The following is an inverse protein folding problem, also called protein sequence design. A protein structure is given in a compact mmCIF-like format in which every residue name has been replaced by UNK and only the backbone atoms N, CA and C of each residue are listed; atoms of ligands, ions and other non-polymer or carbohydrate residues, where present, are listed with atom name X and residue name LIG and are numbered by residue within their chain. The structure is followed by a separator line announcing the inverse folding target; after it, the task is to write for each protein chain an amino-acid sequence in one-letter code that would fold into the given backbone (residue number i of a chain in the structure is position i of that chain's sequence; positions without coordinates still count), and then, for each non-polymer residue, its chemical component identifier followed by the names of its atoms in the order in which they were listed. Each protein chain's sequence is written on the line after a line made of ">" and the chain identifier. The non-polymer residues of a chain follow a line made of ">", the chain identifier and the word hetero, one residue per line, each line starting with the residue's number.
data_IF_366949307186
#
_entry.id   IF_366949307186
#
_cell.length_a   1.000
_cell.length_b   1.000
_cell.length_c   1.000
_cell.angle_alpha   90.00
_cell.angle_beta   90.00
_cell.angle_gamma   90.00
#
_symmetry.space_group_name_H-M   'P 1'
#
loop_
_entity.id
_entity.type
_entity.pdbx_description
1 polymer ?
#
# COMPACT_ATOMS: atom_id res chain seq x y z
N UNK A 1 11.11 20.21 -25.49
CA UNK A 1 10.80 19.25 -24.84
C UNK A 1 11.91 18.71 -23.91
N UNK A 2 11.16 17.88 -23.14
CA UNK A 2 12.29 17.51 -21.75
C UNK A 2 12.62 15.81 -21.82
N UNK A 3 13.68 15.45 -21.98
CA UNK A 3 14.06 13.87 -22.28
C UNK A 3 14.29 13.63 -21.14
N UNK A 4 13.96 11.98 -20.78
CA UNK A 4 14.11 10.90 -19.76
C UNK A 4 14.72 9.59 -20.36
N UNK A 5 15.51 8.85 -19.32
CA UNK A 5 15.38 7.49 -19.84
C UNK A 5 14.03 6.73 -19.61
N UNK A 6 13.65 7.30 -18.40
CA UNK A 6 12.46 6.69 -17.61
C UNK A 6 11.15 7.27 -17.28
N UNK A 7 10.41 7.39 -17.98
CA UNK A 7 8.85 7.80 -17.24
C UNK A 7 8.08 7.09 -16.73
N UNK A 8 8.02 7.17 -15.27
CA UNK A 8 6.77 6.54 -14.58
C UNK A 8 5.26 7.47 -14.17
N UNK A 9 4.56 6.22 -14.68
CA UNK A 9 2.89 7.02 -14.65
C UNK A 9 2.17 6.52 -13.69
N UNK A 10 1.95 7.19 -12.45
CA UNK A 10 1.09 7.20 -11.38
C UNK A 10 2.22 7.14 -10.09
N UNK A 11 1.95 7.60 -8.71
CA UNK A 11 2.41 7.82 -7.88
C UNK A 11 1.97 7.48 -6.59
N UNK A 12 1.39 6.42 -6.59
CA UNK A 12 0.96 5.22 -5.99
C UNK A 12 1.58 4.68 -5.18
N UNK A 13 2.70 3.46 -4.09
CA UNK A 13 3.09 2.97 -4.02
C UNK A 13 3.95 2.30 -5.00
N UNK A 14 3.45 1.91 -6.35
CA UNK A 14 3.72 1.05 -6.70
C UNK A 14 4.94 1.71 -7.95
N UNK A 15 4.57 3.23 -8.29
CA UNK A 15 4.67 4.20 -9.23
C UNK A 15 6.36 5.14 -8.25
N UNK A 16 6.16 4.82 -7.00
CA UNK A 16 6.92 5.57 -6.06
C UNK A 16 8.18 4.59 -5.72
N UNK A 17 7.66 3.33 -5.40
CA UNK A 17 8.73 2.58 -5.61
C UNK A 17 9.88 2.31 -6.86
N UNK A 18 9.12 2.49 -7.80
CA UNK A 18 9.57 2.18 -9.10
C UNK A 18 10.74 2.91 -9.56
N UNK A 19 10.33 4.58 -8.90
CA UNK A 19 10.75 5.61 -9.22
C UNK A 19 11.94 5.59 -8.00
N UNK A 20 12.14 5.05 -7.44
CA UNK A 20 13.36 5.22 -6.33
C UNK A 20 14.24 3.76 -6.58
N UNK A 21 13.61 2.84 -7.21
CA UNK A 21 14.58 1.50 -8.00
C UNK A 21 15.10 2.00 -9.14
N UNK A 22 14.85 2.36 -9.86
CA UNK A 22 15.69 3.43 -11.24
C UNK A 22 16.40 4.18 -10.80
N UNK A 23 16.54 5.34 -9.62
CA UNK A 23 17.57 5.48 -9.19
C UNK A 23 19.12 4.78 -9.00
N UNK A 24 18.49 3.48 -8.47
CA UNK A 24 19.64 2.77 -8.32
C UNK A 24 20.59 2.94 -9.18
N UNK A 25 20.53 3.18 -10.49
CA UNK A 25 20.65 2.89 -12.10
C UNK A 25 21.03 4.19 -11.95
N UNK A 26 22.39 4.63 -13.18
CA UNK A 26 22.39 5.69 -13.90
C UNK A 26 21.14 6.43 -14.64
N UNK A 27 19.83 6.25 -14.65
CA UNK A 27 18.54 6.30 -15.23
C UNK A 27 17.74 7.50 -14.66
N UNK A 28 17.48 8.92 -15.67
CA UNK A 28 17.02 10.02 -15.48
C UNK A 28 15.67 9.57 -15.36
N UNK A 29 15.16 9.85 -14.27
CA UNK A 29 13.42 9.31 -13.98
C UNK A 29 12.29 10.46 -13.30
N UNK A 30 11.45 10.59 -14.51
CA UNK A 30 10.20 11.48 -14.19
C UNK A 30 9.12 10.41 -13.87
N UNK A 31 8.55 11.03 -12.58
CA UNK A 31 6.74 10.51 -12.34
C UNK A 31 6.08 11.43 -12.72
N UNK A 32 5.21 10.73 -13.21
CA UNK A 32 3.87 11.74 -12.63
C UNK A 32 2.94 10.93 -12.60
N UNK A 33 2.06 11.99 -11.81
CA UNK A 33 0.74 11.86 -11.20
C UNK A 33 -0.22 12.69 -11.29
N UNK A 34 -0.97 12.26 -11.76
CA UNK A 34 -2.67 13.44 -12.21
C UNK A 34 -3.16 14.13 -11.27
N UNK A 35 -3.00 13.41 -9.58
CA UNK A 35 -3.77 14.18 -8.32
C UNK A 35 -2.44 15.18 -7.86
N UNK A 36 -3.13 15.95 -7.31
CA UNK A 36 -1.99 17.20 -6.16
C UNK A 36 -1.38 16.40 -5.00
N UNK A 37 -1.45 15.40 -5.46
CA UNK A 37 -0.29 14.34 -4.04
C UNK A 37 -0.59 12.86 -4.91
N UNK A 38 0.90 12.51 -4.09
CA UNK A 38 1.23 10.92 -4.37
C UNK A 38 0.11 9.96 -3.19
N UNK A 39 0.00 8.98 -3.41
CA UNK A 39 -0.66 7.65 -2.57
C UNK A 39 -1.67 8.17 -2.25
N UNK A 40 -2.84 9.08 -3.46
CA UNK A 40 -4.18 9.23 -3.20
C UNK A 40 -5.28 8.58 -3.61
N UNK A 41 -4.59 7.08 -4.23
CA UNK A 41 -5.29 5.82 -5.05
C UNK A 41 -5.19 4.57 -3.84
N UNK A 42 -5.57 3.72 -4.16
CA UNK A 42 -5.61 2.59 -3.68
C UNK A 42 -4.36 2.56 -2.42
N UNK A 43 -3.67 3.00 -2.51
CA UNK A 43 -2.20 3.10 -1.51
C UNK A 43 -2.98 3.89 -0.28
N UNK A 44 -3.66 5.12 -0.30
CA UNK A 44 -4.29 5.22 0.93
C UNK A 44 -5.42 4.46 1.73
N UNK A 45 -6.13 3.43 0.89
CA UNK A 45 -6.96 2.86 1.43
C UNK A 45 -6.89 1.23 1.35
N UNK A 46 -6.14 0.66 2.30
CA UNK A 46 -5.71 -0.98 1.81
C UNK A 46 -6.03 -0.77 3.82
N UNK A 47 -5.10 -2.82 3.63
CA UNK A 47 -5.02 -3.45 5.08
C UNK A 47 -4.07 -3.17 5.83
N UNK A 48 -2.67 -2.49 5.33
CA UNK A 48 -1.30 -2.27 5.85
C UNK A 48 -1.09 -3.52 6.20
N UNK A 49 -1.12 -4.52 5.58
CA UNK A 49 -0.88 -6.00 6.50
C UNK A 49 0.71 -5.77 5.05
N UNK A 50 1.56 -6.56 6.16
CA UNK A 50 3.18 -7.17 5.03
C UNK A 50 2.63 -8.38 5.58
N UNK A 51 2.49 -9.20 4.24
CA UNK A 51 1.81 -10.42 3.79
C UNK A 51 3.43 -11.53 4.08
N UNK A 52 2.61 -12.67 4.90
CA UNK A 52 4.13 -13.94 5.00
C UNK A 52 4.13 -14.48 3.78
N UNK A 53 3.24 -14.86 2.70
CA UNK A 53 2.94 -15.49 1.79
C UNK A 53 2.42 -16.73 1.75
N UNK A 54 1.78 -17.82 2.71
CA UNK A 54 1.42 -18.78 3.26
C UNK A 54 0.28 -18.97 2.12
N UNK A 55 -0.88 -17.97 1.42
CA UNK A 55 -1.81 -17.87 0.78
C UNK A 55 -1.71 -18.00 -0.65
N UNK A 56 -0.54 -17.53 -1.08
CA UNK A 56 0.20 -17.76 -2.18
C UNK A 56 0.33 -19.22 -3.19
N UNK A 57 -0.25 -19.21 -4.37
CA UNK A 57 -0.05 -20.57 -5.36
C UNK A 57 2.21 -20.54 -5.00
N UNK A 58 1.99 -21.93 -4.79
CA UNK A 58 3.75 -21.94 -4.66
C UNK A 58 4.17 -21.86 -6.35
N UNK A 59 5.35 -21.61 -6.78
CA UNK A 59 6.29 -21.24 -8.15
C UNK A 59 5.17 -20.04 -8.96
N UNK A 60 4.55 -19.09 -8.11
CA UNK A 60 4.03 -17.81 -8.81
C UNK A 60 4.99 -16.68 -8.42
N UNK A 61 4.97 -15.81 -9.50
CA UNK A 61 5.76 -14.60 -9.15
C UNK A 61 5.34 -13.66 -8.09
N UNK A 62 4.02 -13.70 -8.08
CA UNK A 62 3.44 -13.32 -6.60
C UNK A 62 3.89 -14.16 -4.53
N UNK A 63 4.19 -15.43 -5.38
CA UNK A 63 4.77 -15.96 -4.00
C UNK A 63 5.84 -15.59 -3.88
N UNK A 64 6.89 -15.88 -4.97
CA UNK A 64 8.25 -15.03 -4.56
C UNK A 64 8.32 -13.78 -4.12
N UNK A 65 7.45 -12.90 -4.58
CA UNK A 65 7.98 -11.32 -4.42
C UNK A 65 7.60 -11.34 -2.77
N UNK A 66 6.08 -11.84 -2.34
CA UNK A 66 5.26 -11.73 -1.23
C UNK A 66 6.76 -12.23 -0.10
N UNK A 67 7.05 -13.49 -0.21
CA UNK A 67 7.94 -13.80 1.15
C UNK A 67 9.70 -12.62 0.73
N UNK A 68 10.22 -12.38 -0.34
CA UNK A 68 11.12 -11.37 -0.06
C UNK A 68 10.99 -9.81 0.27
N UNK A 69 9.92 -9.68 -0.45
CA UNK A 69 9.32 -8.25 0.32
C UNK A 69 8.98 -8.25 1.79
N UNK A 70 8.38 -9.50 1.95
CA UNK A 70 8.23 -9.68 3.72
C UNK A 70 9.79 -9.51 4.64
N UNK A 71 10.58 -9.95 3.89
CA UNK A 71 12.08 -10.41 4.69
C UNK A 71 12.36 -8.94 4.63
N UNK A 72 12.53 -8.25 3.68
CA UNK A 72 13.56 -7.32 3.16
C UNK A 72 12.37 -5.62 3.77
N UNK A 73 11.22 -5.72 4.40
CA UNK A 73 10.61 -4.77 4.78
C UNK A 73 10.95 -3.88 6.09
N UNK A 74 11.20 -4.64 6.87
CA UNK A 74 12.05 -4.06 8.17
C UNK A 74 13.25 -2.55 7.79
N UNK A 75 14.07 -3.52 6.94
CA UNK A 75 15.68 -2.74 6.72
C UNK A 75 14.29 -1.70 5.91
N UNK A 76 13.73 -1.98 4.83
CA UNK A 76 12.97 -0.82 4.06
C UNK A 76 12.66 0.46 4.83
N UNK A 77 11.72 -0.27 5.68
CA UNK A 77 11.23 1.11 6.80
C UNK A 77 12.49 1.99 7.89
N UNK A 78 12.92 1.15 7.82
CA UNK A 78 14.63 1.49 8.84
C UNK A 78 14.99 2.82 7.70
N UNK A 79 15.02 2.19 6.21
CA UNK A 79 16.02 3.40 5.57
C UNK A 79 15.28 4.18 4.96
N UNK A 80 13.27 4.23 5.11
CA UNK A 80 13.22 5.10 4.45
C UNK A 80 12.23 6.12 5.96
N UNK A 81 12.68 5.57 7.12
CA UNK A 81 12.00 6.13 8.33
C UNK A 81 10.62 5.41 8.65
N UNK A 82 9.96 4.89 8.31
CA UNK A 82 8.69 4.59 8.50
C UNK A 82 8.18 3.22 9.15
N UNK A 83 7.42 3.95 10.06
CA UNK A 83 6.84 2.94 11.23
C UNK A 83 6.73 1.73 10.59
N UNK A 84 7.11 0.73 11.60
CA UNK A 84 7.11 -0.67 10.64
C UNK A 84 6.62 -1.78 11.88
N UNK A 85 5.56 -3.03 12.10
CA UNK A 85 5.77 -3.27 13.65
C UNK A 85 5.39 -5.02 12.82
N UNK A 86 6.38 -5.56 12.77
CA UNK A 86 6.09 -7.07 12.92
C UNK A 86 5.55 -8.11 14.18
N UNK A 87 4.78 -7.90 13.93
CA UNK A 87 3.64 -8.35 15.27
C UNK A 87 3.21 -10.01 15.04
N UNK A 88 3.34 -10.38 13.85
CA UNK A 88 2.57 -12.02 13.58
C UNK A 88 1.34 -12.12 13.55
N UNK A 89 0.77 -13.05 12.95
CA UNK A 89 -0.59 -13.44 12.79
C UNK A 89 -1.06 -14.56 12.80
N UNK A 90 -2.34 -14.45 13.51
CA UNK A 90 -2.95 -16.08 13.44
C UNK A 90 -4.30 -15.87 12.58
N UNK A 91 -3.88 -16.63 11.54
CA UNK A 91 -5.69 -17.39 10.83
C UNK A 91 -6.40 -18.36 11.60
N UNK A 92 -7.16 -17.71 12.13
CA UNK A 92 -7.89 -18.64 13.04
C UNK A 92 -9.69 -19.44 12.67
N UNK A 93 -9.97 -20.63 13.05
CA UNK A 93 -11.08 -21.43 12.54
C UNK A 93 -11.97 -21.86 13.78
N UNK A 94 -13.34 -21.45 13.63
CA UNK A 94 -14.51 -22.19 14.56
C UNK A 94 -15.09 -23.06 14.40
N UNK A 95 -14.80 -23.75 13.06
CA UNK A 95 -15.44 -24.53 12.42
C UNK A 95 -14.20 -25.90 11.98
N UNK A 96 -14.40 -27.19 12.41
CA UNK A 96 -13.77 -28.39 12.09
C UNK A 96 -13.48 -28.88 10.68
N UNK A 97 -14.35 -28.48 9.72
CA UNK A 97 -14.85 -29.04 8.50
C UNK A 97 -13.34 -27.50 7.51
N UNK A 98 -13.02 -26.74 8.40
CA UNK A 98 -11.89 -25.61 8.09
C UNK A 98 -10.50 -26.04 8.14
N UNK A 99 -10.28 -27.22 8.77
CA UNK A 99 -8.85 -27.22 9.05
C UNK A 99 -8.29 -27.98 8.40
N UNK A 100 -8.44 -28.31 6.89
CA UNK A 100 -7.71 -28.76 5.79
C UNK A 100 -7.64 -27.34 5.01
N UNK A 101 -8.10 -26.87 4.75
CA UNK A 101 -7.84 -25.39 4.61
C UNK A 101 -6.52 -24.57 4.96
N UNK A 102 -6.98 -24.47 6.14
CA UNK A 102 -5.21 -24.25 7.23
C UNK A 102 -4.28 -24.94 6.72
N UNK A 103 -4.24 -26.17 7.21
CA UNK A 103 -2.79 -27.29 6.34
C UNK A 103 -2.31 -26.86 5.02
N UNK A 104 -3.74 -26.63 4.14
CA UNK A 104 -2.98 -26.40 2.73
C UNK A 104 -2.51 -24.96 2.54
N UNK A 105 -2.72 -24.12 3.86
CA UNK A 105 -1.91 -22.96 3.33
C UNK A 105 -0.42 -23.18 3.94
N UNK A 106 -0.58 -23.96 5.13
CA UNK A 106 0.72 -24.14 5.68
C UNK A 106 1.54 -24.87 4.97
N UNK A 107 1.03 -25.85 4.30
CA UNK A 107 1.85 -26.22 2.96
C UNK A 107 2.40 -25.73 1.78
N UNK A 108 1.34 -25.06 1.44
CA UNK A 108 2.15 -23.73 0.39
C UNK A 108 3.14 -22.89 0.94
N UNK A 109 2.35 -22.17 2.38
CA UNK A 109 3.91 -21.71 2.72
C UNK A 109 4.82 -21.76 2.91
N UNK A 110 5.31 -23.27 3.69
CA UNK A 110 6.40 -24.10 3.15
C UNK A 110 7.50 -23.97 2.09
N UNK A 111 6.45 -24.28 1.13
CA UNK A 111 7.07 -24.70 -0.48
C UNK A 111 7.11 -23.03 -0.56
N UNK A 112 7.09 -22.10 -0.54
CA UNK A 112 7.37 -20.73 -0.62
C UNK A 112 8.57 -20.28 0.31
N UNK A 113 8.69 -21.01 1.50
CA UNK A 113 9.61 -20.44 1.79
C UNK A 113 9.37 -19.40 3.04
N UNK A 114 8.29 -19.57 2.87
CA UNK A 114 7.71 -18.94 4.83
C UNK A 114 8.27 -19.00 5.81
N UNK A 115 8.88 -18.27 6.32
CA UNK A 115 9.67 -19.13 7.83
C UNK A 115 8.71 -19.05 8.86
N UNK A 116 8.70 -19.91 10.15
CA UNK A 116 7.94 -20.32 11.30
C UNK A 116 6.68 -20.72 11.59
N UNK A 117 6.04 -20.88 10.07
CA UNK A 117 4.90 -21.21 10.21
C UNK A 117 4.64 -22.45 11.31
N UNK A 118 3.58 -22.32 11.99
CA UNK A 118 2.71 -23.19 12.76
C UNK A 118 1.51 -23.57 13.14
N UNK A 119 0.75 -24.78 12.60
CA UNK A 119 -0.14 -24.87 12.90
C UNK A 119 -0.79 -25.26 14.52
N UNK A 120 -1.70 -24.19 15.01
CA UNK A 120 -1.60 -24.07 16.23
C UNK A 120 -3.09 -24.89 16.67
N UNK A 121 -3.34 -25.59 18.06
CA UNK A 121 -4.52 -25.75 18.40
C UNK A 121 -5.60 -24.90 18.79
N UNK A 122 -6.76 -24.91 19.21
CA UNK A 122 -7.64 -23.90 19.92
C UNK A 122 -7.13 -23.36 21.23
N UNK A 123 -6.94 -23.71 22.10
CA UNK A 123 -5.72 -23.73 23.37
C UNK A 123 -4.63 -22.60 22.46
N UNK A 124 -3.75 -23.08 22.17
CA UNK A 124 -2.51 -22.70 21.94
C UNK A 124 -2.71 -21.18 21.08
N UNK A 125 -3.43 -21.13 20.82
CA UNK A 125 -3.95 -19.92 19.80
C UNK A 125 -4.69 -18.88 20.80
N UNK A 126 -5.88 -19.41 21.64
CA UNK A 126 -6.26 -18.43 22.79
C UNK A 126 -5.26 -18.18 23.49
N UNK A 127 -4.18 -19.18 24.24
CA UNK A 127 -3.24 -18.42 25.03
C UNK A 127 -2.59 -17.60 24.38
N UNK A 128 -2.24 -17.50 23.00
CA UNK A 128 -1.35 -16.64 22.09
C UNK A 128 -1.84 -15.47 21.86
N UNK A 129 -3.16 -15.19 21.66
CA UNK A 129 -4.67 -13.72 21.59
C UNK A 129 -5.43 -14.31 22.44
N UNK A 130 -5.23 -13.49 23.82
CA UNK A 130 -6.03 -13.98 24.65
C UNK A 130 -7.56 -13.33 24.50
N UNK A 131 -7.31 -12.09 23.51
CA UNK A 131 -8.67 -11.48 23.27
C UNK A 131 -10.16 -12.23 22.19
N UNK A 132 -9.56 -13.31 21.89
CA UNK A 132 -10.08 -13.92 20.97
C UNK A 132 -11.36 -14.81 21.74
N UNK A 133 -12.45 -14.33 20.59
CA UNK A 133 -13.77 -14.96 20.89
C UNK A 133 -12.89 -16.85 21.34
N UNK A 134 -13.47 -17.23 22.58
CA UNK A 134 -12.99 -18.89 22.79
C UNK A 134 -13.97 -19.90 22.22
N UNK A 135 -13.20 -21.33 21.92
CA UNK A 135 -14.02 -22.15 20.98
C UNK A 135 -12.74 -22.25 19.88
N UNK A 136 -11.86 -21.49 19.49
CA UNK A 136 -10.88 -21.70 18.27
C UNK A 136 -10.80 -23.13 18.31
N UNK A 137 -10.69 -24.06 16.93
CA UNK A 137 -10.91 -24.99 16.59
C UNK A 137 -9.16 -25.50 16.09
N UNK A 138 -8.87 -24.25 15.32
CA UNK A 138 -7.08 -24.57 14.98
C UNK A 138 -6.64 -22.97 14.55
N UNK A 139 -5.91 -22.74 14.82
CA UNK A 139 -4.89 -21.78 13.18
C UNK A 139 -3.91 -21.71 13.15
N UNK A 140 -3.32 -20.99 12.12
CA UNK A 140 -2.09 -21.04 11.52
C UNK A 140 -1.35 -20.01 11.90
N UNK A 141 -0.34 -19.86 12.95
CA UNK A 141 0.41 -19.09 13.50
C UNK A 141 1.86 -18.27 12.12
N UNK A 142 1.79 -17.00 11.73
CA UNK A 142 2.75 -16.94 10.90
C UNK A 142 3.53 -15.92 11.73
N UNK A 143 4.29 -15.55 12.35
CA UNK A 143 5.74 -14.60 12.95
C UNK A 143 6.18 -13.94 12.05
N UNK A 144 6.18 -13.91 10.62
CA UNK A 144 6.77 -13.28 9.79
C UNK A 144 5.63 -12.03 9.45
N UNK A 145 4.78 -12.15 9.38
CA UNK A 145 3.43 -10.82 9.44
C UNK A 145 3.86 -9.67 10.45
N UNK A 146 3.19 -8.70 9.56
CA UNK A 146 3.92 -7.13 10.06
C UNK A 146 2.90 -6.62 9.31
N UNK A 147 3.01 -5.17 9.84
CA UNK A 147 1.95 -3.92 9.78
C UNK A 147 3.05 -2.92 9.27
N UNK A 148 2.51 -2.22 8.24
CA UNK A 148 3.04 -0.79 8.05
C UNK A 148 2.13 0.77 7.88
N UNK A 149 2.46 1.39 7.84
CA UNK A 149 1.97 2.99 7.01
C UNK A 149 1.49 2.47 5.87
N UNK A 150 1.01 2.50 4.69
CA UNK A 150 1.33 2.58 3.17
C UNK A 150 1.41 3.64 2.55
N UNK A 151 0.74 4.90 3.31
CA UNK A 151 1.12 6.05 2.81
C UNK A 151 2.60 6.78 2.87
N UNK A 152 2.77 6.40 4.04
CA UNK A 152 4.08 6.67 4.88
C UNK A 152 5.56 5.83 4.28
N UNK A 153 4.92 4.66 3.84
CA UNK A 153 5.92 4.39 3.22
C UNK A 153 6.30 4.73 1.36
N UNK A 154 5.08 4.81 1.13
CA UNK A 154 5.14 5.38 -0.21
C UNK A 154 5.51 6.60 -0.84
N UNK A 155 5.19 7.87 0.19
CA UNK A 155 5.95 8.86 0.14
C UNK A 155 7.35 9.27 0.75
N UNK A 156 7.61 8.32 1.63
CA UNK A 156 8.83 8.23 2.02
C UNK A 156 9.73 7.78 0.67
N UNK A 157 9.53 6.80 0.00
CA UNK A 157 9.61 6.00 -1.04
C UNK A 157 10.03 7.10 -2.01
N UNK A 158 8.98 7.81 -2.73
CA UNK A 158 9.23 9.29 -3.45
C UNK A 158 9.90 9.82 -3.13
N UNK A 159 9.93 10.66 -1.47
CA UNK A 159 10.95 11.59 -1.37
C UNK A 159 12.52 11.08 -1.50
N UNK A 160 12.87 9.91 -1.02
CA UNK A 160 14.01 9.16 -1.14
C UNK A 160 14.19 9.21 -2.98
N UNK A 161 13.22 8.64 -3.72
CA UNK A 161 13.63 9.09 -5.35
C UNK A 161 14.11 10.16 -5.84
N UNK A 162 13.11 11.14 -5.20
CA UNK A 162 13.48 12.94 -5.85
C UNK A 162 15.19 13.60 -5.03
N UNK A 163 15.33 13.11 -3.88
CA UNK A 163 16.51 13.11 -3.20
C UNK A 163 17.84 12.38 -4.00
N UNK A 164 17.48 11.30 -4.32
CA UNK A 164 18.64 10.59 -5.24
C UNK A 164 18.52 11.17 -6.78
N UNK A 165 17.48 12.39 -7.47
CA UNK A 165 17.42 13.02 -8.24
C UNK A 165 16.61 12.60 -9.39
N UNK A 166 15.18 11.82 -8.76
CA UNK A 166 14.24 12.09 -9.83
C UNK A 166 13.10 13.03 -9.37
N UNK A 167 12.40 13.41 -11.00
CA UNK A 167 11.57 14.53 -10.75
C UNK A 167 10.28 13.58 -11.05
N UNK A 168 9.74 14.60 -10.09
CA UNK A 168 8.07 14.54 -9.24
C UNK A 168 6.80 15.87 -9.83
N UNK A 169 5.98 15.18 -10.93
CA UNK A 169 5.43 16.35 -11.50
C UNK A 169 3.90 15.68 -11.03
N UNK A 170 3.29 16.67 -9.97
CA UNK A 170 1.59 16.48 -9.52
C UNK A 170 0.99 17.42 -10.86
N UNK A 171 -0.41 17.11 -10.62
CA UNK A 171 -1.15 17.79 -11.32
C UNK A 171 -1.06 17.75 -12.55
N UNK A 172 -0.65 16.06 -13.09
CA UNK A 172 -0.42 15.77 -14.60
C UNK A 172 -0.93 14.53 -14.70
N UNK A 173 -1.90 14.91 -15.53
CA UNK A 173 -2.16 13.46 -16.26
C UNK A 173 -2.00 13.35 -17.59
N UNK A 174 -1.25 11.77 -17.50
CA UNK A 174 -1.40 11.49 -19.25
C UNK A 174 -2.47 11.29 -19.84
N UNK A 175 -2.30 11.85 -21.12
CA UNK A 175 -3.56 12.07 -21.76
C UNK A 175 -2.79 11.08 -23.40
N UNK A 176 -1.92 11.23 -23.51
CA UNK A 176 -1.87 9.97 -24.66
C UNK A 176 -0.67 9.44 -24.67
N UNK A 177 -0.20 8.15 -25.29
CA UNK A 177 1.72 8.07 -25.18
C UNK A 177 1.87 7.58 -26.96
N UNK A 178 2.66 7.58 -27.42
CA UNK A 178 2.99 6.88 -28.91
C UNK A 178 4.47 6.92 -28.63
N UNK A 179 5.20 5.65 -29.84
CA UNK A 179 6.10 5.35 -30.28
C UNK A 179 7.12 6.38 -30.56
N UNK A 180 8.13 6.95 -30.97
CA UNK A 180 8.87 7.39 -31.92
C UNK A 180 10.20 6.90 -32.13
N UNK A 181 11.34 7.27 -33.08
CA UNK A 181 12.71 6.62 -33.15
C UNK A 181 13.48 6.46 -32.36
N UNK A 182 13.43 7.02 -31.12
CA UNK A 182 14.19 6.99 -29.99
C UNK A 182 13.42 6.38 -28.92
N UNK A 183 12.03 5.93 -28.73
CA UNK A 183 11.87 5.33 -27.56
C UNK A 183 10.12 5.97 -27.49
N UNK A 184 9.52 7.06 -26.67
CA UNK A 184 8.10 7.28 -26.35
C UNK A 184 8.07 8.72 -25.97
N UNK A 185 6.69 9.17 -26.59
CA UNK A 185 6.69 10.75 -26.35
C UNK A 185 5.24 10.19 -25.05
N UNK A 186 5.00 10.42 -24.28
CA UNK A 186 4.28 10.91 -23.16
C UNK A 186 3.68 12.35 -23.14
N UNK A 187 1.95 12.35 -23.48
CA UNK A 187 1.23 13.55 -23.49
C UNK A 187 0.92 13.95 -22.18
N UNK A 188 0.80 15.29 -21.93
CA UNK A 188 0.01 15.90 -20.75
C UNK A 188 -1.00 17.07 -21.07
N UNK A 189 -1.49 17.74 -20.63
CA UNK A 189 -2.34 19.03 -21.15
C UNK A 189 -1.59 19.79 -21.62
N UNK A 190 -0.63 20.18 -20.65
CA UNK A 190 0.87 21.09 -20.97
C UNK A 190 2.06 21.39 -21.90
N UNK A 191 2.20 19.44 -21.61
CA UNK A 191 3.67 19.38 -22.01
C UNK A 191 3.69 17.97 -22.75
N UNK A 192 4.72 17.32 -23.73
CA UNK A 192 5.27 16.35 -23.65
C UNK A 192 6.72 16.13 -23.40
N UNK A 193 7.00 15.05 -22.67
CA UNK A 193 8.04 14.49 -22.42
C UNK A 193 8.45 13.10 -23.12
N UNK A 194 10.26 13.14 -23.74
CA UNK A 194 10.29 11.99 -24.38
C UNK A 194 11.21 11.32 -23.39
N UNK A 195 11.29 9.76 -24.00
CA UNK A 195 11.75 8.89 -23.24
C UNK A 195 12.51 7.72 -23.82
N UNK A 196 12.63 6.88 -22.96
CA UNK A 196 13.55 5.68 -23.75
C UNK A 196 12.38 4.69 -22.92
N UNK A 197 11.55 4.18 -21.90
CA UNK A 197 11.14 3.86 -20.94
C UNK A 197 10.01 3.93 -20.53
N UNK A 198 8.91 3.38 -20.48
CA UNK A 198 7.33 4.01 -19.59
C UNK A 198 7.45 3.06 -18.40
N UNK A 199 6.89 3.24 -17.74
CA UNK A 199 6.81 2.49 -16.51
C UNK A 199 4.95 2.98 -16.10
N UNK A 200 3.92 2.35 -16.33
CA UNK A 200 2.43 2.48 -16.27
C UNK A 200 2.18 1.39 -14.85
N UNK A 201 2.14 2.55 -13.45
CA UNK A 201 1.82 2.41 -12.35
C UNK A 201 0.39 2.99 -12.20
N UNK A 202 0.14 3.45 -13.07
CA UNK A 202 -1.43 3.82 -12.68
C UNK A 202 -2.64 3.40 -11.80
N UNK A 203 -2.60 2.05 -11.48
CA UNK A 203 -3.54 1.66 -10.50
C UNK A 203 -4.90 1.46 -10.92
N UNK A 204 -5.79 1.68 -10.93
CA UNK A 204 -7.18 1.62 -11.21
C UNK A 204 -7.41 1.78 -12.50
N UNK A 205 -6.53 2.74 -13.21
CA UNK A 205 -6.48 3.42 -14.72
C UNK A 205 -5.14 2.54 -15.51
N UNK A 206 -4.64 1.56 -15.20
CA UNK A 206 -3.71 1.23 -15.79
C UNK A 206 -4.08 0.52 -17.06
N UNK A 207 -5.16 -0.42 -17.23
CA UNK A 207 -5.32 -0.94 -18.41
C UNK A 207 -6.11 0.36 -19.39
N UNK A 208 -6.53 1.66 -18.76
CA UNK A 208 -6.48 2.50 -19.77
C UNK A 208 -5.63 3.38 -19.84
N UNK A 209 -4.67 3.74 -19.44
CA UNK A 209 -3.17 4.42 -19.56
C UNK A 209 -3.00 3.01 -20.30
N UNK A 210 -2.46 1.53 -20.55
CA UNK A 210 -1.93 0.84 -21.51
C UNK A 210 -2.28 1.44 -22.88
N UNK A 211 -4.05 1.42 -22.85
CA UNK A 211 -5.08 1.78 -24.04
C UNK A 211 -4.46 3.17 -24.75
N UNK A 212 -3.46 3.80 -24.22
CA UNK A 212 -3.08 5.17 -24.86
C UNK A 212 -2.16 5.26 -25.77
N UNK A 213 -1.40 3.28 -25.96
CA UNK A 213 -0.37 3.36 -26.41
C UNK A 213 -0.48 1.98 -27.62
N UNK A 214 -1.79 1.26 -27.05
CA UNK A 214 -1.69 -0.20 -27.95
C UNK A 214 -3.20 -0.80 -26.91
N UNK A 215 -4.10 -1.39 -27.63
CA UNK A 215 -4.64 -1.82 -27.11
C UNK A 215 -4.27 -2.89 -25.56
N UNK A 216 -4.65 -3.02 -24.51
CA UNK A 216 -4.47 -3.78 -23.38
C UNK A 216 -5.11 -5.14 -23.38
N UNK A 217 -4.03 -6.30 -23.28
CA UNK A 217 -4.80 -7.66 -23.38
C UNK A 217 -5.40 -7.85 -21.93
N UNK A 218 -5.91 -6.55 -20.87
CA UNK A 218 -5.67 -7.26 -19.82
C UNK A 218 -7.23 -6.08 -18.94
N UNK A 219 -8.03 -6.61 -18.90
CA UNK A 219 -9.43 -5.48 -17.84
C UNK A 219 -9.24 -5.43 -17.07
N UNK A 220 -9.89 -4.81 -15.73
CA UNK A 220 -10.16 -4.70 -14.61
C UNK A 220 -11.23 -4.62 -13.87
N UNK A 221 -11.38 -5.69 -13.60
CA UNK A 221 -12.78 -6.21 -12.75
C UNK A 221 -12.47 -5.71 -11.21
N UNK A 222 -13.51 -4.60 -10.30
CA UNK A 222 -13.10 -4.13 -9.47
C UNK A 222 -14.38 -4.72 -8.50
N UNK A 223 -13.61 -5.07 -7.27
CA UNK A 223 -14.52 -5.57 -5.75
C UNK A 223 -13.68 -4.08 -4.77
N UNK A 224 -14.30 -4.81 -3.32
CA UNK A 224 -13.98 -3.72 -2.27
C UNK A 224 -14.33 -4.00 -0.96
N UNK A 225 -13.65 -3.63 -0.14
CA UNK A 225 -13.98 -4.32 1.66
C UNK A 225 -14.38 -2.82 1.97
N UNK A 226 -15.10 -3.08 3.32
CA UNK A 226 -15.14 -2.16 4.36
C UNK A 226 -14.32 -2.45 5.22
N UNK A 227 -13.75 -0.67 6.21
CA UNK A 227 -12.86 -1.05 6.96
C UNK A 227 -13.77 0.22 8.30
N UNK A 228 -13.40 -1.06 9.62
CA UNK A 228 -13.85 0.33 10.25
C UNK A 228 -11.93 0.86 11.23
N UNK A 229 -11.95 2.01 11.55
CA UNK A 229 -10.82 2.60 12.46
C UNK A 229 -11.12 2.96 13.78
N UNK A 230 -10.56 2.16 14.72
CA UNK A 230 -11.04 2.40 16.25
C UNK A 230 -9.60 2.57 16.68
N UNK A 231 -9.86 3.93 17.58
CA UNK A 231 -8.75 4.79 17.95
C UNK A 231 -7.83 3.74 19.06
N UNK A 232 -6.54 4.15 19.42
CA UNK A 232 -5.89 3.69 20.37
C UNK A 232 -6.61 3.23 21.54
N UNK A 233 -6.86 1.47 21.38
CA UNK A 233 -7.38 0.85 22.70
C UNK A 233 -6.14 0.56 23.56
N UNK A 234 -6.86 0.68 25.02
CA UNK A 234 -6.08 0.23 26.21
C UNK A 234 -5.59 -1.45 25.93
N UNK A 235 -7.04 -1.87 25.09
CA UNK A 235 -7.03 -3.61 24.80
C UNK A 235 -7.26 -3.70 23.77
N UNK A 236 -6.11 -4.10 23.08
CA UNK A 236 -6.20 -4.79 21.82
C UNK A 236 -5.45 -5.72 21.25
N UNK A 237 -5.90 -6.87 20.01
CA UNK A 237 -4.44 -7.98 19.46
C UNK A 237 -3.68 -7.50 19.29
N UNK A 238 -2.69 -8.14 19.80
CA UNK A 238 -1.20 -8.24 19.67
C UNK A 238 -0.28 -8.51 18.17
N UNK A 239 -1.89 -9.20 17.59
CA UNK A 239 -1.00 -10.23 16.28
C UNK A 239 -2.67 -9.07 15.01
N UNK A 240 -2.10 -9.26 13.74
CA UNK A 240 -3.33 -9.32 12.87
C UNK A 240 -4.25 -10.69 12.55
N UNK A 241 -5.26 -10.58 13.24
CA UNK A 241 -6.22 -11.56 13.26
C UNK A 241 -7.20 -12.26 12.13
N UNK A 242 -6.95 -13.34 11.62
CA UNK A 242 -7.68 -13.55 9.92
C UNK A 242 -8.56 -14.68 10.50
N UNK A 243 -10.29 -14.40 10.19
CA UNK A 243 -10.92 -15.08 9.84
C UNK A 243 -10.79 -16.13 8.94
N UNK A 244 -10.80 -17.24 9.01
CA UNK A 244 -10.69 -18.38 8.32
C UNK A 244 -12.73 -18.18 7.47
N UNK A 245 -13.11 -18.38 6.82
CA UNK A 245 -14.37 -18.14 6.08
C UNK A 245 -14.92 -19.39 5.38
N UNK A 246 -15.73 -19.55 6.02
CA UNK A 246 -16.87 -20.74 5.32
C UNK A 246 -16.73 -20.99 3.99
N UNK A 247 -16.59 -20.23 3.40
CA UNK A 247 -16.69 -20.17 2.07
C UNK A 247 -15.12 -19.40 1.62
N UNK A 248 -15.09 -19.80 -0.17
CA UNK A 248 -13.73 -19.59 -0.23
C UNK A 248 -13.09 -17.72 -0.49
N UNK A 249 -12.69 -18.42 1.32
CA UNK A 249 -12.49 -16.31 1.25
C UNK A 249 -11.80 -16.00 2.45
N UNK A 250 -11.44 -14.61 3.10
CA UNK A 250 -11.00 -14.20 4.52
C UNK A 250 -12.34 -13.86 4.80
N UNK A 251 -12.67 -14.09 6.46
CA UNK A 251 -13.64 -13.45 6.49
C UNK A 251 -12.96 -11.76 7.33
N UNK A 252 -13.47 -11.60 8.46
CA UNK A 252 -13.21 -9.97 9.00
C UNK A 252 -11.62 -9.97 8.91
N UNK A 253 -11.12 -9.42 9.29
CA UNK A 253 -9.41 -8.91 9.69
C UNK A 253 -9.30 -8.01 10.75
N UNK A 254 -8.71 -8.36 11.73
CA UNK A 254 -8.12 -7.59 12.71
C UNK A 254 -6.76 -7.12 12.60
N UNK A 255 -6.56 -5.85 13.13
CA UNK A 255 -4.89 -5.46 12.32
C UNK A 255 -4.23 -4.05 13.36
N UNK A 256 -3.46 -4.87 14.05
CA UNK A 256 -2.94 -3.67 14.92
C UNK A 256 -2.25 -2.91 14.21
N UNK A 257 -2.10 -1.27 13.91
CA UNK A 257 -1.60 -0.56 13.27
C UNK A 257 -0.12 -0.15 14.19
N UNK A 258 1.05 0.18 13.66
CA UNK A 258 2.24 0.76 14.07
C UNK A 258 1.76 2.18 14.76
N UNK A 259 0.97 2.77 14.79
CA UNK A 259 0.25 4.10 15.24
C UNK A 259 -0.99 3.55 16.39
N UNK A 260 -1.10 2.83 16.54
CA UNK A 260 -1.84 2.20 18.13
C UNK A 260 -3.25 1.91 17.36
N UNK A 261 -3.71 2.51 16.20
CA UNK A 261 -5.21 2.34 15.65
C UNK A 261 -5.41 0.44 15.77
N UNK A 262 -6.77 0.12 15.67
CA UNK A 262 -6.88 -0.76 15.29
C UNK A 262 -7.70 -0.88 14.16
N UNK A 263 -7.42 -1.52 13.13
CA UNK A 263 -8.50 -1.44 11.56
C UNK A 263 -9.16 -2.72 11.81
N UNK A 264 -10.08 -3.15 11.62
CA UNK A 264 -11.05 -4.05 10.70
C UNK A 264 -11.28 -4.08 9.56
N UNK A 265 -11.22 -5.43 8.72
CA UNK A 265 -11.55 -5.24 7.33
C UNK A 265 -12.36 -6.29 7.18
N UNK A 266 -13.89 -5.64 6.68
CA UNK A 266 -14.58 -6.61 5.96
C UNK A 266 -14.56 -7.71 4.92
N UNK A 267 -15.74 -8.09 4.53
CA UNK A 267 -15.23 -9.51 3.36
C UNK A 267 -15.26 -8.36 2.48
N UNK A 268 -14.72 -9.25 1.13
CA UNK A 268 -14.94 -8.41 0.13
C UNK A 268 -16.11 -8.52 -0.53
N UNK A 269 -17.07 -7.10 -1.39
CA UNK A 269 -18.23 -6.89 -2.08
C UNK A 269 -17.94 -6.40 -3.09
N UNK A 270 -18.81 -6.90 -4.33
CA UNK A 270 -18.97 -5.52 -5.60
C UNK A 270 -18.83 -4.52 -4.87
N UNK A 271 -18.28 -3.69 -5.47
CA UNK A 271 -18.42 -2.27 -5.13
C UNK A 271 -19.22 -1.36 -6.27
N UNK A 272 -20.03 -0.47 -5.39
CA UNK A 272 -21.06 0.62 -6.38
C UNK A 272 -20.41 1.73 -6.48
N UNK A 273 -19.89 2.15 -5.55
CA UNK A 273 -19.19 3.33 -5.35
C UNK A 273 -17.58 3.30 -5.11
N UNK A 274 -16.29 3.86 -5.89
CA UNK A 274 -14.95 3.38 -5.12
C UNK A 274 -15.17 4.05 -3.60
N UNK A 275 -14.21 3.40 -3.06
CA UNK A 275 -13.91 4.20 -1.61
C UNK A 275 -14.60 4.33 -0.74
N UNK A 276 -16.18 3.76 -0.88
CA UNK A 276 -17.43 4.37 -0.11
C UNK A 276 -17.43 3.49 0.29
N UNK A 277 -18.46 3.45 1.67
CA UNK A 277 -19.15 2.55 2.75
C UNK A 277 -20.17 2.63 2.73
N UNK A 278 -21.21 1.21 3.03
CA UNK A 278 -22.52 1.33 3.82
C UNK A 278 -23.27 1.36 4.69
N UNK A 279 -23.94 1.85 5.54
CA UNK A 279 -24.74 1.71 6.86
C UNK A 279 -24.80 -0.13 6.84
N UNK A 280 -25.29 -0.83 6.23
CA UNK A 280 -25.40 -1.85 6.22
C UNK A 280 -23.74 -2.63 6.57
N UNK A 281 -23.04 -2.73 5.80
CA UNK A 281 -21.58 -3.16 5.53
C UNK A 281 -20.83 -3.01 7.18
N UNK A 282 -21.08 -1.66 7.61
CA UNK A 282 -20.72 -1.24 8.41
C UNK A 282 -20.96 -1.64 9.67
N UNK A 283 -22.59 -1.95 9.60
CA UNK A 283 -23.13 -2.57 10.96
C UNK A 283 -22.93 -4.31 11.35
N UNK A 284 -22.68 -4.79 9.63
CA UNK A 284 -22.14 -6.71 9.40
C UNK A 284 -20.90 -6.30 10.13
N UNK A 285 -20.10 -5.40 9.71
CA UNK A 285 -18.60 -5.59 10.39
C UNK A 285 -18.28 -5.08 11.39
N UNK A 286 -19.37 -4.69 12.20
CA UNK A 286 -19.36 -4.33 13.55
C UNK A 286 -19.68 -5.43 14.46
N UNK A 287 -20.71 -5.92 14.39
CA UNK A 287 -21.18 -7.28 14.64
C UNK A 287 -20.34 -8.45 14.40
N UNK A 288 -19.69 -8.86 13.38
CA UNK A 288 -18.76 -9.54 12.65
C UNK A 288 -17.61 -9.38 14.16
N UNK A 289 -17.06 -8.15 14.09
CA UNK A 289 -15.70 -7.99 15.44
C UNK A 289 -16.47 -8.27 16.55
N UNK A 290 -17.57 -8.02 17.19
CA UNK A 290 -17.95 -7.90 18.99
C UNK A 290 -18.02 -9.81 18.97
N UNK A 291 -18.61 -10.53 18.07
CA UNK A 291 -18.54 -11.87 17.54
C UNK A 291 -17.29 -12.46 17.66
N UNK A 292 -16.19 -11.94 16.98
CA UNK A 292 -14.97 -12.30 17.06
C UNK A 292 -14.04 -12.10 18.19
N UNK A 293 -13.90 -10.80 18.71
CA UNK A 293 -12.95 -10.37 19.86
C UNK A 293 -14.12 -9.57 20.71
N UNK A 294 -14.81 -9.96 21.42
CA UNK A 294 -15.91 -9.90 22.33
C UNK A 294 -15.44 -8.95 23.32
N UNK A 295 -14.02 -8.44 23.93
CA UNK A 295 -13.44 -7.50 24.23
C UNK A 295 -13.21 -5.97 23.53
N UNK A 296 -13.56 -6.01 22.29
CA UNK A 296 -13.66 -4.60 21.25
C UNK A 296 -14.37 -3.74 21.88
N UNK A 297 -13.74 -2.46 22.04
CA UNK A 297 -14.49 -1.43 22.18
C UNK A 297 -15.27 -0.68 20.78
N UNK A 298 -15.81 -1.39 20.39
CA UNK A 298 -16.54 -0.95 18.95
C UNK A 298 -17.40 0.48 19.29
N UNK A 299 -17.52 0.74 20.40
CA UNK A 299 -18.27 2.51 20.28
C UNK A 299 -16.83 3.27 20.04
N UNK A 300 -15.74 3.02 20.26
CA UNK A 300 -14.30 3.99 19.82
C UNK A 300 -14.03 3.75 18.47
N UNK A 301 -15.07 3.67 17.42
CA UNK A 301 -14.79 4.04 15.82
C UNK A 301 -14.39 5.31 15.49
N UNK A 302 -13.91 5.53 15.28
CA UNK A 302 -13.28 7.33 14.85
C UNK A 302 -13.72 7.51 13.41
N UNK A 303 -13.37 6.48 12.50
CA UNK A 303 -13.14 6.46 10.90
C UNK A 303 -13.46 4.97 10.26
N UNK A 304 -14.62 5.36 9.17
CA UNK A 304 -14.56 4.26 8.32
C UNK A 304 -14.23 4.50 6.77
N UNK A 305 -13.70 3.68 6.03
CA UNK A 305 -13.06 3.84 4.46
C UNK A 305 -13.77 2.68 4.02
N UNK A 306 -13.82 2.65 2.67
CA UNK A 306 -14.15 1.73 1.61
C UNK A 306 -12.44 1.54 0.79
N UNK A 307 -12.19 0.25 0.31
CA UNK A 307 -10.88 -0.26 -0.19
C UNK A 307 -11.45 -0.77 -1.90
N UNK A 308 -10.22 -0.49 -2.66
CA UNK A 308 -10.82 -0.85 -3.91
C UNK A 308 -9.99 -2.06 -4.64
N UNK A 309 -10.30 -2.82 -4.71
CA UNK A 309 -9.15 -3.93 -5.19
C UNK A 309 -9.34 -4.33 -6.41
N UNK A 310 -8.37 -4.04 -7.42
CA UNK A 310 -8.19 -4.40 -8.99
C UNK A 310 -8.21 -5.89 -9.41
N UNK A 311 -8.71 -6.30 -9.79
CA UNK A 311 -8.84 -7.68 -10.59
C UNK A 311 -8.69 -7.79 -11.87
N UNK A 312 -7.28 -8.55 -12.58
CA UNK A 312 -6.99 -8.76 -13.91
C UNK A 312 -7.71 -9.58 -14.19
N UNK A 313 -8.37 -9.29 -15.27
CA UNK A 313 -8.84 -10.41 -16.12
C UNK A 313 -8.66 -10.04 -17.75
N UNK A 314 -8.47 -11.52 -18.37
CA UNK A 314 -7.82 -11.97 -19.72
C UNK A 314 -9.44 -11.07 -20.77
N UNK A 315 -9.01 -10.79 -21.75
CA UNK A 315 -10.62 -10.53 -22.69
C UNK A 315 -11.51 -11.34 -22.99
N UNK A 316 -11.20 -12.84 -22.43
CA UNK A 316 -12.06 -14.28 -22.54
C UNK A 316 -12.59 -13.99 -21.28
N UNK A 317 -12.69 -13.29 -19.87
CA UNK A 317 -13.25 -13.26 -18.96
C UNK A 317 -12.33 -14.02 -18.18
N UNK A 318 -11.53 -14.63 -18.16
CA UNK A 318 -10.40 -15.55 -17.74
C UNK A 318 -9.80 -14.55 -16.25
N UNK A 319 -9.99 -15.01 -15.20
CA UNK A 319 -9.23 -14.16 -14.38
C UNK A 319 -8.00 -14.44 -13.87
N UNK A 320 -7.15 -13.69 -13.73
CA UNK A 320 -5.37 -13.67 -13.95
C UNK A 320 -4.93 -13.65 -12.15
N UNK A 321 -4.34 -14.84 -11.47
CA UNK A 321 -4.31 -15.03 -10.59
C UNK A 321 -3.07 -14.83 -9.69
N UNK A 322 -2.16 -14.70 -10.61
CA UNK A 322 -0.40 -13.72 -10.33
C UNK A 322 -0.75 -12.43 -11.12
N UNK A 323 0.61 -11.79 -10.93
CA UNK A 323 0.98 -10.32 -11.50
C UNK A 323 1.15 -10.61 -12.47
N UNK A 324 0.30 -9.40 -13.21
CA UNK A 324 0.79 -9.35 -14.44
C UNK A 324 1.28 -7.87 -14.90
N UNK A 325 2.34 -8.18 -15.32
CA UNK A 325 3.21 -7.35 -15.64
C UNK A 325 3.41 -7.48 -17.62
N UNK A 326 3.36 -6.79 -18.06
CA UNK A 326 2.73 -6.66 -19.25
C UNK A 326 3.98 -5.57 -20.48
N UNK A 327 4.41 -5.88 -20.93
CA UNK A 327 5.64 -5.89 -22.45
C UNK A 327 4.99 -6.04 -23.03
N UNK A 328 3.82 -5.18 -24.00
CA UNK A 328 3.71 -4.82 -26.03
C UNK A 328 4.27 -5.00 -26.39
N UNK A 329 5.46 -3.68 -25.96
CA UNK A 329 6.19 -2.64 -26.87
C UNK A 329 7.30 -3.00 -26.22
N UNK A 330 8.27 -2.84 -26.62
CA UNK A 330 9.75 -2.95 -26.21
C UNK A 330 10.06 -1.66 -25.42
N UNK A 331 10.09 -2.04 -23.82
CA UNK A 331 10.32 -0.36 -22.92
C UNK A 331 9.20 0.19 -22.58
N UNK A 332 7.67 -0.48 -22.79
CA UNK A 332 6.58 -0.16 -22.27
C UNK A 332 6.28 -1.11 -20.99
N UNK A 333 6.21 -1.07 -19.61
CA UNK A 333 5.66 -1.75 -19.17
C UNK A 333 4.63 -1.41 -18.00
N UNK A 334 3.73 -2.23 -18.05
CA UNK A 334 2.63 -2.21 -17.81
C UNK A 334 2.20 -3.18 -16.64
N UNK A 335 1.92 -2.58 -15.15
CA UNK A 335 1.47 -3.30 -14.04
C UNK A 335 0.02 -3.15 -13.97
N UNK A 336 -0.66 -4.26 -14.56
CA UNK A 336 -2.06 -3.91 -14.37
C UNK A 336 -2.68 -5.14 -13.54
N UNK A 337 -3.50 -4.72 -12.72
CA UNK A 337 -4.22 -5.25 -11.85
C UNK A 337 -3.42 -5.80 -10.29
N UNK A 338 -2.39 -4.88 -10.01
CA UNK A 338 -1.25 -5.56 -8.37
C UNK A 338 -2.82 -5.51 -7.77
N UNK A 339 -3.26 -6.82 -7.40
CA UNK A 339 -3.89 -6.38 -5.90
C UNK A 339 -2.98 -7.31 -5.02
N UNK A 340 -3.77 -7.64 -3.71
CA UNK A 340 -3.34 -8.09 -2.32
C UNK A 340 -2.27 -9.15 -3.23
N UNK A 341 -1.03 -9.21 -2.65
CA UNK A 341 -0.16 -8.59 -1.58
C UNK A 341 0.55 -7.47 -2.03
N UNK A 342 -0.01 -6.44 -2.69
CA UNK A 342 0.85 -5.57 -3.63
C UNK A 342 2.10 -4.47 -2.41
N UNK A 343 1.15 -4.10 -1.73
CA UNK A 343 2.02 -3.58 -0.45
C UNK A 343 3.36 -3.94 -0.13
N UNK A 344 3.43 -5.60 0.48
CA UNK A 344 4.59 -6.24 0.59
C UNK A 344 5.28 -6.17 -0.53
N UNK A 345 4.46 -6.17 -1.65
CA UNK A 345 5.91 -7.00 -2.57
C UNK A 345 6.06 -5.22 -3.77
N UNK A 346 5.26 -4.48 -3.02
CA UNK A 346 6.44 -2.99 -4.24
C UNK A 346 7.67 -2.77 -4.23
N UNK A 347 8.21 -3.16 -2.95
CA UNK A 347 9.81 -2.94 -3.42
C UNK A 347 10.42 -3.82 -4.48
N UNK A 348 10.21 -5.12 -4.34
CA UNK A 348 10.50 -6.03 -4.99
C UNK A 348 10.04 -6.18 -6.32
N UNK A 349 8.73 -5.43 -6.77
CA UNK A 349 8.57 -5.04 -8.12
C UNK A 349 9.04 -3.75 -8.91
N UNK A 350 9.37 -3.08 -7.79
CA UNK A 350 10.36 -1.91 -8.46
C UNK A 350 11.85 -1.72 -8.62
N UNK A 351 12.05 -2.78 -7.62
CA UNK A 351 13.53 -3.62 -7.98
C UNK A 351 13.51 -4.81 -9.56
N UNK A 352 12.49 -5.65 -9.83
CA UNK A 352 12.58 -6.22 -10.34
C UNK A 352 12.01 -5.23 -12.18
N UNK A 353 11.73 -4.04 -12.25
CA UNK A 353 11.32 -3.14 -13.00
C UNK A 353 12.28 -2.36 -13.42
N UNK A 354 13.45 -2.03 -12.03
CA UNK A 354 14.37 -0.86 -12.44
C UNK A 354 15.77 -1.87 -13.40
N UNK A 355 15.80 -3.50 -12.86
CA UNK A 355 16.61 -4.25 -13.31
C UNK A 355 16.58 -4.43 -14.78
N UNK A 356 14.93 -4.60 -15.41
CA UNK A 356 14.47 -4.86 -16.58
C UNK A 356 15.18 -3.55 -17.75
N UNK A 357 14.70 -2.20 -17.03
CA UNK A 357 14.95 -1.05 -17.30
C UNK A 357 16.90 -0.70 -17.38
N UNK A 358 17.43 -1.19 -16.64
CA UNK A 358 18.66 -1.33 -16.72
C UNK A 358 19.55 -1.62 -17.70
N UNK A 359 18.51 -3.25 -17.84
CA UNK A 359 19.48 -3.98 -18.91
C UNK A 359 19.39 -3.42 -20.32
N UNK A 360 18.23 -2.98 -20.43
CA UNK A 360 17.46 -2.55 -22.15
C UNK A 360 18.02 -1.47 -21.94
N UNK A 361 18.21 -0.39 -21.34
CA UNK A 361 19.13 0.53 -21.41
C UNK A 361 20.65 0.59 -21.64
N UNK A 362 20.80 -0.30 -20.85
CA UNK A 362 22.52 -0.65 -20.96
C UNK A 362 23.05 0.34 -19.94
N UNK A 363 22.43 0.74 -18.53
CA UNK A 363 22.67 1.73 -17.89
C UNK A 363 23.69 0.90 -16.62
N UNK A 364 24.18 1.64 -15.85
CA UNK A 364 25.12 1.07 -14.80
C UNK A 364 24.78 1.34 -13.59
N UNK A 365 24.79 0.81 -12.77
CA UNK A 365 24.70 1.30 -11.25
C UNK A 365 25.17 2.61 -10.81
N UNK A 366 23.85 3.72 -10.24
CA UNK A 366 24.43 4.38 -9.57
C UNK A 366 25.09 4.60 -8.16
N UNK A 367 26.74 4.32 -8.40
CA UNK A 367 27.37 4.54 -7.12
C UNK A 367 27.26 5.51 -5.91
N UNK A 368 26.41 6.72 -6.45
CA UNK A 368 25.86 7.86 -5.45
C UNK A 368 24.50 7.48 -4.49
N UNK A 369 23.31 6.20 -4.91
CA UNK A 369 22.22 6.04 -4.37
C UNK A 369 22.71 6.29 -3.31
N UNK A 370 21.87 6.90 -2.17
CA UNK A 370 21.89 6.96 -1.07
C UNK A 370 20.25 6.63 -0.76
N UNK A 371 20.43 5.25 -0.14
CA UNK A 371 19.08 4.35 0.31
C UNK A 371 18.20 4.84 1.74
N UNK A 372 18.90 6.08 2.19
CA UNK A 372 18.28 6.23 3.49
C UNK A 372 17.68 7.91 3.40
N UNK A 373 16.48 8.28 3.56
CA UNK A 373 15.70 9.04 3.39
C UNK A 373 16.08 10.10 4.47
N UNK A 374 16.76 11.47 3.99
CA UNK A 374 16.91 12.15 4.69
C UNK A 374 15.92 12.67 5.78
N UNK A 375 16.45 13.02 7.05
CA UNK A 375 15.70 13.13 8.57
C UNK A 375 15.42 14.48 8.45
N UNK A 376 14.82 14.47 9.52
CA UNK A 376 14.26 16.15 9.65
C UNK A 376 14.58 16.30 11.66
N UNK A 377 15.14 17.18 11.74
CA UNK A 377 15.71 17.47 13.01
C UNK A 377 15.41 19.07 12.81
N UNK A 378 14.40 19.18 13.52
CA UNK A 378 13.84 20.46 14.01
C UNK A 378 12.72 20.24 15.38
N UNK A 379 13.23 20.37 17.16
CA UNK A 379 12.67 20.38 17.73
C UNK A 379 12.13 21.59 17.85
N UNK A 380 10.77 21.54 17.86
CA UNK A 380 9.76 22.43 18.54
C UNK A 380 9.16 21.91 19.36
N UNK A 381 8.64 22.62 21.01
CA UNK A 381 7.81 22.14 21.62
C UNK A 381 6.22 22.59 21.27
N UNK A 382 6.04 23.37 20.68
CA UNK A 382 4.72 23.66 20.45
C UNK A 382 3.67 22.64 19.46
N UNK A 383 3.13 22.06 20.12
CA UNK A 383 1.88 20.74 20.11
C UNK A 383 0.67 21.19 19.24
N UNK A 384 1.03 21.15 18.03
CA UNK A 384 -0.27 21.25 17.26
C UNK A 384 -1.81 20.83 17.36
N UNK A 385 -1.25 19.10 17.35
CA UNK A 385 -1.91 18.21 17.05
C UNK A 385 -1.98 17.21 18.38
N UNK A 386 -2.79 18.17 19.46
CA UNK A 386 -3.09 17.79 20.63
C UNK A 386 -3.03 15.73 20.77
N UNK A 387 -4.10 15.36 19.70
CA UNK A 387 -4.80 13.87 19.87
C UNK A 387 -3.50 12.98 19.74
N UNK A 388 -2.62 13.58 18.70
CA UNK A 388 -1.70 13.08 18.01
C UNK A 388 -0.49 13.34 18.62
N UNK A 389 -0.16 14.44 19.28
CA UNK A 389 1.24 14.81 19.88
C UNK A 389 1.86 15.26 18.63
N UNK A 390 1.43 15.94 17.54
CA UNK A 390 2.34 16.34 16.48
C UNK A 390 2.56 17.73 17.27
N UNK A 391 4.31 18.13 16.44
CA UNK A 391 4.87 19.46 16.56
C UNK A 391 4.40 20.53 15.45
N UNK A 392 4.66 21.77 15.66
CA UNK A 392 4.74 22.60 14.61
C UNK A 392 5.78 22.31 13.34
N UNK A 393 7.20 22.12 14.28
CA UNK A 393 7.94 21.44 13.48
C UNK A 393 7.75 20.46 12.39
N UNK A 394 7.19 19.68 13.10
CA UNK A 394 6.90 18.20 12.05
C UNK A 394 6.09 18.69 11.09
N UNK A 395 4.65 19.67 11.56
CA UNK A 395 3.51 20.12 10.31
C UNK A 395 4.35 20.95 9.18
N UNK A 396 5.66 21.94 9.37
CA UNK A 396 6.14 22.63 8.39
C UNK A 396 7.11 22.00 8.19
N UNK A 397 7.87 20.49 8.23
CA UNK A 397 8.64 19.71 7.39
C UNK A 397 7.77 19.25 6.43
N UNK A 398 6.89 18.82 6.71
CA UNK A 398 5.73 18.06 6.28
C UNK A 398 5.22 19.08 4.31
N UNK A 399 5.03 19.84 5.29
CA UNK A 399 5.34 20.95 3.68
C UNK A 399 6.18 21.73 2.87
N UNK A 400 7.59 21.29 3.68
CA UNK A 400 8.77 21.48 2.86
C UNK A 400 9.13 20.20 2.00
N UNK A 401 8.82 18.78 2.57
CA UNK A 401 8.58 17.62 1.88
C UNK A 401 7.56 17.94 0.72
N UNK A 402 6.68 18.76 0.59
CA UNK A 402 5.89 19.11 -0.60
C UNK A 402 4.48 18.69 -0.06
N UNK A 403 4.01 18.40 1.08
CA UNK A 403 2.41 19.09 1.34
C UNK A 403 1.87 20.36 1.26
N UNK A 404 0.60 20.38 0.18
CA UNK A 404 0.12 21.69 -0.37
C UNK A 404 -1.44 21.86 0.69
N UNK A 405 -1.95 20.93 1.02
CA UNK A 405 -3.31 20.54 1.44
C UNK A 405 -3.03 20.07 3.02
N UNK A 406 -4.22 20.51 4.07
CA UNK A 406 -4.46 19.73 5.04
C UNK A 406 -4.50 18.19 5.11
N UNK A 407 -4.75 17.64 3.93
CA UNK A 407 -4.64 16.05 3.71
C UNK A 407 -3.90 15.69 3.65
N UNK A 408 -2.74 16.33 2.67
CA UNK A 408 -1.15 16.01 2.29
C UNK A 408 -0.51 16.06 3.63
N UNK A 409 -0.92 16.93 4.41
CA UNK A 409 -0.30 17.21 5.62
C UNK A 409 -0.05 15.75 6.60
N UNK A 410 -1.50 15.69 6.35
CA UNK A 410 -2.13 14.60 7.42
C UNK A 410 -1.34 13.09 7.32
N UNK A 411 -1.34 13.02 6.28
CA UNK A 411 -0.79 12.09 5.54
C UNK A 411 0.81 11.49 5.65
N UNK A 412 1.53 12.80 5.93
CA UNK A 412 3.10 12.81 5.87
C UNK A 412 3.10 13.20 7.46
N UNK A 413 2.37 13.57 8.76
CA UNK A 413 2.81 14.19 9.97
C UNK A 413 1.80 13.39 10.95
N UNK A 414 0.50 12.87 10.27
CA UNK A 414 -0.52 11.95 11.28
C UNK A 414 -1.17 13.04 12.07
N UNK A 415 -1.90 14.10 11.36
CA UNK A 415 -2.41 15.16 11.91
C UNK A 415 -3.79 14.59 11.55
N UNK A 416 -4.52 15.25 12.45
CA UNK A 416 -6.05 14.97 11.91
C UNK A 416 -6.56 13.46 12.29
N UNK A 417 -5.57 12.67 12.29
CA UNK A 417 -6.28 11.08 12.52
C UNK A 417 -6.38 10.34 14.01
N UNK A 418 -6.38 11.34 14.71
CA UNK A 418 -6.84 11.04 16.18
C UNK A 418 -8.64 10.83 16.01
N UNK A 419 -9.33 10.83 17.55
CA UNK A 419 -10.66 10.92 17.49
C UNK A 419 -11.52 12.28 17.11
N UNK A 420 -10.66 13.42 17.17
CA UNK A 420 -11.17 14.81 17.06
C UNK A 420 -11.37 14.90 15.16
N UNK A 421 -10.57 13.57 14.97
CA UNK A 421 -10.63 13.94 13.28
C UNK A 421 -10.44 15.58 12.85
N UNK A 422 -9.48 16.10 13.26
CA UNK A 422 -8.51 17.48 12.97
C UNK A 422 -9.58 18.25 13.36
N UNK A 423 -10.63 18.25 13.84
CA UNK A 423 -11.46 19.42 14.52
C UNK A 423 -10.82 20.52 15.13
N UNK A 424 -9.59 20.26 15.87
CA UNK A 424 -8.93 21.23 16.73
C UNK A 424 -7.17 21.68 16.19
N UNK A 425 -6.90 20.71 14.81
CA UNK A 425 -5.59 21.16 14.20
C UNK A 425 -5.92 21.88 13.07
N UNK A 426 -7.10 21.73 12.46
CA UNK A 426 -6.96 21.94 10.90
C UNK A 426 -6.68 23.70 10.76
N UNK A 427 -7.29 24.66 11.18
CA UNK A 427 -6.75 25.37 11.59
C UNK A 427 -5.79 26.25 11.54
N UNK A 428 -5.18 25.68 12.38
CA UNK A 428 -3.72 26.15 12.76
C UNK A 428 -2.82 25.45 11.17
N UNK A 429 -3.19 23.94 10.83
CA UNK A 429 -2.28 23.59 9.55
C UNK A 429 -2.41 24.53 8.16
N UNK A 430 -3.84 25.04 8.23
CA UNK A 430 -4.31 25.72 7.08
C UNK A 430 -3.07 27.29 7.00
N UNK A 431 -3.22 28.10 8.26
CA UNK A 431 -2.25 28.88 8.52
C UNK A 431 -1.17 28.46 8.15
N UNK A 432 -0.38 27.10 8.65
CA UNK A 432 1.12 27.00 8.42
C UNK A 432 1.37 27.42 6.74
N UNK A 433 0.38 26.33 6.18
CA UNK A 433 0.18 26.16 4.40
C UNK A 433 0.33 27.79 3.95
N UNK A 434 -0.56 28.39 4.89
CA UNK A 434 -0.87 30.22 3.85
C UNK A 434 0.80 30.60 4.44
N UNK A 435 1.46 30.11 5.33
CA UNK A 435 2.70 30.89 5.69
C UNK A 435 3.60 30.56 4.85
N UNK A 436 4.00 29.43 4.32
CA UNK A 436 4.77 28.67 3.52
C UNK A 436 4.03 28.63 1.80
N UNK A 437 3.53 29.75 1.56
CA UNK A 437 2.80 30.03 -0.07
C UNK A 437 1.58 28.95 -0.29
N UNK A 438 1.10 28.32 0.18
CA UNK A 438 0.21 27.31 0.11
C UNK A 438 -1.47 27.31 0.44
N UNK A 439 -1.76 28.65 -0.53
CA UNK A 439 -3.33 29.24 0.60
C UNK A 439 -4.13 28.03 0.22
N UNK A 440 -5.68 28.30 1.33
CA UNK A 440 -6.53 27.40 0.99
C UNK A 440 -6.95 26.66 -0.08
N UNK A 441 -7.21 25.78 -0.57
CA UNK A 441 -7.77 25.46 -1.64
C UNK A 441 -9.23 25.42 -1.45
#
# INVERSE_FOLDING_TARGET
>A
MRYFDAIVIGGGILGCMTARELRRWNITTLLLEKEADICTGITRANSAIVYPGYDNKPGSLKAALTVRGNAGMEQLCRELDVPFSRCGSLLVTYDAEAVPRLEKKMKNGSRNGVPGLRLLTGPEAEAMEPMLRKGVVAAVYAPTTGTVDPWALGIAACENAVHNGAQLRLDTAVTGIRETQEGYAVETEGETFLCRTVFNCAGLSADKVHDLLCPSPVRLELDGAEYLVMDRLAKKPGKVIFLQAESCGKGITAIPCPGGELLISGVRKPIEVPFGTSPEGLRELREATEELLPEAETDKVIRSFGAVRPNPQRETGESIHDYCIEETVPGFYSLIGIKTPGLTCAHGLGTLLAERAAAFLGAEPNTAFDPIRPGTREEDDEIVCQCRQISRAQIVEAIRRGARSVEAVKRRAGTGMGPCQGSRCTYAIEKLLEEHGHGAL
#
